data_IF_250028085301
#
_entry.id   IF_250028085301
#
_cell.length_a   1.000
_cell.length_b   1.000
_cell.length_c   1.000
_cell.angle_alpha   90.00
_cell.angle_beta   90.00
_cell.angle_gamma   90.00
#
_symmetry.space_group_name_H-M   'P 1'
#
loop_
_entity.id
_entity.type
_entity.pdbx_description
1 polymer ?
#
# COMPACT_ATOMS: atom_id res chain seq x y z
N UNK A 1 7.13 -30.34 10.20
CA UNK A 1 5.98 -30.66 11.59
C UNK A 1 4.61 -29.23 11.50
N UNK A 2 3.75 -29.34 12.19
CA UNK A 2 2.98 -27.83 12.05
C UNK A 2 2.40 -27.85 13.65
N UNK A 3 2.54 -26.14 13.98
CA UNK A 3 2.54 -25.32 15.13
C UNK A 3 1.17 -24.86 15.06
N UNK A 4 0.21 -24.82 16.32
CA UNK A 4 -0.58 -23.76 16.70
C UNK A 4 -0.36 -22.38 16.76
N UNK A 5 -0.94 -21.62 16.39
CA UNK A 5 -0.68 -20.34 16.49
C UNK A 5 -1.77 -19.69 16.68
N UNK A 6 -1.80 -18.98 17.94
CA UNK A 6 -2.68 -18.22 18.47
C UNK A 6 -2.82 -16.77 18.28
N UNK A 7 -3.82 -15.77 17.76
CA UNK A 7 -3.70 -14.70 17.85
C UNK A 7 -4.39 -14.09 18.67
N UNK A 8 -3.95 -12.80 19.37
CA UNK A 8 -4.10 -12.10 20.39
C UNK A 8 -4.78 -10.34 19.80
N UNK A 9 -5.71 -9.76 20.11
CA UNK A 9 -6.57 -10.37 21.02
C UNK A 9 -7.61 -11.15 20.86
N UNK A 10 -7.98 -11.62 19.97
CA UNK A 10 -9.71 -12.40 19.29
C UNK A 10 -9.38 -13.66 20.34
N UNK A 11 -8.20 -13.97 20.54
CA UNK A 11 -7.80 -15.49 20.98
C UNK A 11 -8.06 -16.60 19.97
N UNK A 12 -8.73 -16.09 18.63
CA UNK A 12 -8.60 -17.37 17.20
C UNK A 12 -7.41 -18.07 16.97
N UNK A 13 -7.45 -19.05 16.81
CA UNK A 13 -5.97 -19.73 16.00
C UNK A 13 -6.43 -20.69 15.06
N UNK A 14 -5.13 -21.02 14.79
CA UNK A 14 -4.77 -21.39 13.54
C UNK A 14 -3.99 -22.41 13.08
N UNK A 15 -3.33 -23.36 12.32
CA UNK A 15 -2.70 -24.17 12.37
C UNK A 15 -1.58 -23.98 11.11
N UNK A 16 -0.30 -23.78 11.77
CA UNK A 16 1.01 -23.09 10.86
C UNK A 16 2.51 -24.24 10.40
N UNK A 17 2.41 -24.51 9.24
CA UNK A 17 3.85 -25.41 8.60
C UNK A 17 4.90 -24.71 8.52
N UNK A 18 5.69 -25.59 9.50
CA UNK A 18 7.41 -24.75 8.98
C UNK A 18 7.68 -24.38 7.93
N UNK A 19 7.27 -24.58 6.72
CA UNK A 19 7.41 -24.60 5.00
C UNK A 19 6.28 -23.19 4.70
N UNK A 20 5.27 -22.30 5.34
CA UNK A 20 5.02 -21.47 4.88
C UNK A 20 4.97 -20.42 5.83
N UNK A 21 4.61 -19.15 5.65
CA UNK A 21 4.53 -18.44 6.55
C UNK A 21 3.43 -18.13 7.23
N UNK A 22 3.31 -16.93 8.00
CA UNK A 22 2.58 -16.92 9.43
C UNK A 22 1.00 -16.46 8.47
N UNK A 23 1.30 -15.36 7.73
CA UNK A 23 0.31 -14.97 7.07
C UNK A 23 -0.64 -16.09 5.65
N UNK A 24 0.49 -16.94 5.19
CA UNK A 24 -0.57 -17.85 4.24
C UNK A 24 -0.98 -18.72 5.19
N UNK A 25 -0.56 -19.23 6.40
CA UNK A 25 -1.19 -20.16 7.33
C UNK A 25 -2.61 -19.42 7.72
N UNK A 26 -2.58 -18.35 8.20
CA UNK A 26 -3.61 -17.66 8.72
C UNK A 26 -4.72 -17.62 7.37
N UNK A 27 -4.33 -16.72 6.20
CA UNK A 27 -5.38 -17.36 5.38
C UNK A 27 -6.04 -18.31 4.91
N UNK A 28 -5.18 -19.03 4.70
CA UNK A 28 -5.84 -20.70 4.41
C UNK A 28 -6.40 -21.00 5.82
N UNK A 29 -6.29 -20.87 6.78
CA UNK A 29 -7.64 -20.91 7.81
C UNK A 29 -8.63 -19.50 8.27
N UNK A 30 -8.94 -18.92 6.83
CA UNK A 30 -9.98 -18.08 6.86
C UNK A 30 -9.76 -16.89 7.48
N UNK A 31 -8.30 -16.46 7.82
CA UNK A 31 -7.98 -15.14 9.04
C UNK A 31 -7.05 -14.24 7.72
N UNK A 32 -7.50 -12.93 8.29
CA UNK A 32 -6.39 -12.28 7.53
C UNK A 32 -5.95 -11.18 8.15
N UNK A 33 -4.86 -11.56 8.31
CA UNK A 33 -3.51 -10.34 9.25
C UNK A 33 -3.40 -9.10 7.88
N UNK A 34 -2.63 -8.12 8.93
CA UNK A 34 -2.32 -7.00 7.79
C UNK A 34 -1.12 -7.21 7.19
N UNK A 35 -1.12 -6.83 5.81
CA UNK A 35 -0.05 -7.12 4.70
C UNK A 35 -0.20 -6.54 3.91
N UNK A 36 1.34 -5.98 2.70
CA UNK A 36 1.32 -5.40 1.81
C UNK A 36 2.04 -5.98 1.18
N UNK A 37 3.11 -5.78 0.61
CA UNK A 37 4.50 -6.08 -0.46
C UNK A 37 4.28 -7.69 -0.51
N UNK A 38 4.93 -8.65 0.95
CA UNK A 38 4.18 -9.71 0.92
C UNK A 38 5.81 -10.61 0.87
N UNK A 39 6.64 -9.73 0.10
CA UNK A 39 8.21 -10.10 0.01
C UNK A 39 9.34 -9.32 1.13
N UNK A 40 9.24 -8.75 2.11
CA UNK A 40 9.80 -8.45 3.34
C UNK A 40 9.99 -7.12 3.47
N UNK A 41 9.69 -6.17 2.55
CA UNK A 41 10.25 -4.69 2.62
C UNK A 41 9.22 -3.86 3.04
N UNK A 42 7.88 -4.02 2.90
CA UNK A 42 7.11 -2.95 3.39
C UNK A 42 6.99 -2.59 5.10
N UNK A 43 7.33 -3.38 5.51
CA UNK A 43 7.01 -3.81 7.05
C UNK A 43 5.34 -3.61 7.91
N UNK A 44 4.42 -3.50 6.69
CA UNK A 44 3.05 -3.92 6.84
C UNK A 44 2.54 -5.15 7.69
N UNK A 45 3.32 -6.37 7.67
CA UNK A 45 2.74 -7.38 7.90
C UNK A 45 3.58 -7.42 9.52
N UNK A 46 4.30 -6.76 9.77
CA UNK A 46 5.02 -6.44 11.05
C UNK A 46 4.15 -6.81 12.38
N UNK A 47 4.61 -7.46 12.91
CA UNK A 47 3.78 -8.36 14.38
C UNK A 47 4.62 -8.51 15.70
N UNK A 48 4.39 -8.86 16.83
CA UNK A 48 4.77 -9.16 17.84
C UNK A 48 4.52 -10.70 18.05
N UNK A 49 5.74 -11.81 18.47
CA UNK A 49 5.43 -12.77 19.11
C UNK A 49 5.66 -12.58 20.04
N UNK A 50 4.70 -13.31 21.33
CA UNK A 50 4.55 -12.59 22.40
C UNK A 50 5.01 -14.46 23.11
N UNK A 51 4.68 -15.53 22.74
CA UNK A 51 5.65 -16.84 22.95
C UNK A 51 5.64 -17.52 21.84
N UNK A 52 6.48 -18.65 21.83
CA UNK A 52 7.14 -19.41 21.46
C UNK A 52 8.56 -18.81 20.21
N UNK A 53 8.82 -19.58 19.82
CA UNK A 53 9.63 -19.14 18.36
C UNK A 53 9.33 -19.29 16.96
N UNK A 54 9.97 -18.32 15.81
CA UNK A 54 9.82 -18.05 14.75
C UNK A 54 11.88 -18.11 14.03
N UNK A 55 11.46 -18.59 12.48
CA UNK A 55 12.09 -17.94 12.00
C UNK A 55 12.04 -17.38 11.02
N UNK A 56 12.35 -16.21 11.05
CA UNK A 56 11.99 -14.61 10.66
C UNK A 56 12.59 -14.27 8.84
N UNK A 57 13.16 -15.71 8.47
CA UNK A 57 13.24 -15.76 6.89
C UNK A 57 14.40 -14.20 6.52
N UNK A 58 13.77 -14.09 5.26
CA UNK A 58 14.23 -13.01 4.71
C UNK A 58 14.29 -11.60 4.22
N UNK A 59 13.87 -11.11 5.39
CA UNK A 59 13.28 -9.46 5.40
C UNK A 59 14.45 -8.91 4.71
N UNK A 60 14.17 -7.81 3.98
CA UNK A 60 14.82 -6.81 3.28
C UNK A 60 14.97 -5.56 3.93
N UNK A 61 16.16 -4.86 3.35
CA UNK A 61 17.17 -3.35 4.36
C UNK A 61 16.34 -3.20 5.64
N UNK A 62 15.24 -2.10 6.33
CA UNK A 62 15.47 -1.98 7.16
C UNK A 62 14.27 -2.20 8.23
N UNK A 63 13.45 -2.94 6.84
CA UNK A 63 11.57 -3.10 7.23
C UNK A 63 11.54 -4.37 8.29
N UNK A 64 12.83 -5.03 9.21
CA UNK A 64 12.90 -5.55 10.44
C UNK A 64 14.45 -5.83 10.68
N UNK A 65 14.91 -4.60 11.84
CA UNK A 65 15.87 -4.60 12.44
C UNK A 65 16.80 -5.15 13.58
N UNK A 66 17.67 -5.67 14.02
CA UNK A 66 17.83 -7.01 14.90
C UNK A 66 17.33 -6.19 16.31
N UNK A 67 17.27 -5.13 16.89
CA UNK A 67 16.70 -4.36 18.08
C UNK A 67 15.19 -4.94 18.04
N UNK A 68 14.56 -5.20 16.99
CA UNK A 68 13.29 -5.41 16.76
C UNK A 68 13.04 -6.93 17.12
N UNK A 69 13.53 -7.56 16.39
CA UNK A 69 13.48 -9.43 16.35
C UNK A 69 14.03 -9.07 17.54
N UNK A 70 14.78 -8.71 18.75
CA UNK A 70 15.07 -8.91 20.23
C UNK A 70 14.05 -8.78 20.85
N UNK A 71 13.10 -7.55 20.46
CA UNK A 71 11.80 -7.05 21.09
C UNK A 71 10.71 -7.98 21.16
N UNK A 72 10.63 -9.34 20.32
CA UNK A 72 9.75 -10.03 19.80
C UNK A 72 9.06 -9.75 18.16
N UNK A 73 9.15 -8.37 17.68
CA UNK A 73 8.88 -8.51 16.47
C UNK A 73 9.41 -9.43 15.64
N UNK A 74 8.59 -9.67 14.47
CA UNK A 74 8.75 -10.17 13.49
C UNK A 74 8.05 -9.65 12.08
N UNK A 75 8.36 -10.28 10.56
CA UNK A 75 7.52 -9.87 9.73
C UNK A 75 6.79 -10.89 9.57
N UNK A 76 5.21 -11.02 9.76
CA UNK A 76 4.96 -12.54 9.37
C UNK A 76 4.54 -13.07 7.86
N UNK A 77 4.78 -12.13 6.82
CA UNK A 77 5.08 -12.64 5.32
C UNK A 77 5.83 -14.09 4.92
N UNK A 78 7.40 -13.42 6.45
CA UNK A 78 8.42 -13.95 5.96
C UNK A 78 8.59 -15.07 6.78
N UNK A 79 7.94 -14.45 8.16
CA UNK A 79 8.16 -15.69 9.65
C UNK A 79 7.73 -16.96 8.89
N UNK A 80 8.23 -18.12 9.71
CA UNK A 80 7.79 -19.55 9.97
C UNK A 80 7.27 -19.86 11.38
N UNK A 81 6.64 -20.78 11.86
CA UNK A 81 7.09 -21.15 12.82
C UNK A 81 7.46 -22.25 13.13
N UNK A 82 8.32 -22.08 14.53
CA UNK A 82 9.72 -23.53 14.72
C UNK A 82 9.11 -23.57 16.46
N UNK A 83 7.63 -23.30 16.86
CA UNK A 83 7.27 -23.73 18.07
C UNK A 83 5.94 -23.50 17.39
N UNK A 84 4.57 -23.53 19.01
CA UNK A 84 3.48 -23.10 19.02
C UNK A 84 4.09 -21.53 19.33
N UNK A 85 2.83 -20.93 18.87
CA UNK A 85 3.07 -19.65 18.83
C UNK A 85 1.57 -18.67 19.46
N UNK A 86 2.28 -17.71 20.70
CA UNK A 86 1.27 -16.61 21.07
C UNK A 86 1.77 -15.38 20.13
N UNK A 87 1.26 -15.19 19.01
CA UNK A 87 1.21 -13.50 18.39
C UNK A 87 0.43 -12.12 18.38
N UNK A 88 0.87 -11.30 18.12
CA UNK A 88 -0.47 -9.60 18.78
C UNK A 88 -0.43 -9.09 17.44
N UNK A 89 -1.64 -9.16 16.94
CA UNK A 89 -1.73 -8.90 15.22
C UNK A 89 -3.32 -8.57 15.37
N UNK A 90 -3.57 -7.38 15.08
CA UNK A 90 -4.96 -7.37 14.29
C UNK A 90 -5.41 -8.42 13.26
N UNK A 91 -6.78 -8.01 13.52
CA UNK A 91 -7.13 -9.64 12.14
C UNK A 91 -7.82 -7.92 11.64
N UNK A 92 -7.67 -8.38 10.25
CA UNK A 92 -8.98 -7.64 9.46
C UNK A 92 -9.64 -8.04 9.17
N UNK A 93 -11.24 -7.70 9.43
CA UNK A 93 -12.23 -7.88 8.74
C UNK A 93 -12.53 -7.68 6.95
N UNK A 94 -12.80 -8.63 6.73
CA UNK A 94 -12.44 -8.56 5.51
C UNK A 94 -13.92 -8.31 4.87
N UNK A 95 -15.07 -7.77 4.57
CA UNK A 95 -16.42 -6.83 4.44
C UNK A 95 -15.97 -7.77 2.75
N UNK A 96 -17.31 -9.70 3.13
CA UNK A 96 -17.28 -9.61 1.66
C UNK A 96 -15.74 -10.57 0.90
N UNK A 97 -16.53 -11.51 0.11
CA UNK A 97 -15.25 -12.44 -0.52
C UNK A 97 -15.04 -11.67 -1.78
N UNK A 98 -14.02 -10.64 -1.74
CA UNK A 98 -13.85 -9.96 -3.30
C UNK A 98 -12.58 -11.48 -3.10
N UNK A 99 -12.76 -12.08 -4.41
CA UNK A 99 -11.56 -13.18 -5.11
C UNK A 99 -10.45 -12.87 -5.87
N UNK A 100 -9.23 -13.07 -5.37
CA UNK A 100 -8.35 -12.72 -6.19
C UNK A 100 -7.94 -13.49 -7.20
N UNK A 101 -8.08 -12.67 -8.05
CA UNK A 101 -8.63 -13.28 -9.87
C UNK A 101 -6.90 -12.66 -10.66
N UNK A 102 -6.58 -13.99 -11.54
CA UNK A 102 -5.84 -13.45 -12.36
C UNK A 102 -6.44 -13.02 -13.70
N UNK A 103 -5.70 -12.18 -14.20
CA UNK A 103 -6.75 -11.42 -15.63
C UNK A 103 -5.70 -11.44 -16.37
N UNK A 104 -5.94 -11.50 -17.88
CA UNK A 104 -5.10 -10.41 -18.69
C UNK A 104 -5.95 -9.08 -18.86
N UNK A 105 -4.49 -8.17 -19.14
CA UNK A 105 -4.89 -6.50 -19.22
C UNK A 105 -4.34 -6.27 -20.19
N UNK A 106 -4.48 -4.84 -21.04
CA UNK A 106 -4.08 -4.51 -22.16
C UNK A 106 -3.48 -2.67 -21.60
N UNK A 107 -2.53 -2.63 -22.06
CA UNK A 107 -2.29 -1.33 -21.95
C UNK A 107 -3.15 -0.18 -22.79
N UNK A 108 -3.65 0.65 -22.13
CA UNK A 108 -4.68 2.31 -22.74
C UNK A 108 -3.88 2.82 -23.12
N UNK A 109 -3.22 3.35 -22.08
CA UNK A 109 -1.93 4.83 -22.24
C UNK A 109 -1.13 4.94 -21.27
N UNK A 110 -0.18 5.70 -21.68
CA UNK A 110 0.97 5.46 -21.01
C UNK A 110 1.50 6.84 -20.12
N UNK A 111 1.02 7.93 -19.75
CA UNK A 111 1.22 9.15 -19.30
C UNK A 111 2.52 9.19 -18.45
N UNK A 112 3.77 10.12 -18.74
CA UNK A 112 4.36 10.42 -18.42
C UNK A 112 4.61 11.85 -17.70
N UNK A 113 4.28 11.94 -15.76
CA UNK A 113 3.52 13.04 -14.97
C UNK A 113 4.50 13.93 -14.15
N UNK A 114 6.02 13.02 -13.84
CA UNK A 114 7.07 13.37 -13.81
C UNK A 114 8.14 12.66 -14.66
N UNK A 115 9.66 12.99 -14.38
CA UNK A 115 10.77 13.03 -15.00
C UNK A 115 10.61 11.05 -14.80
N UNK A 116 10.55 10.81 -13.40
CA UNK A 116 10.77 9.56 -13.08
C UNK A 116 8.83 8.76 -12.51
N UNK A 117 8.07 9.01 -12.80
CA UNK A 117 6.97 8.95 -12.58
C UNK A 117 5.56 8.70 -14.11
N UNK A 118 5.34 7.27 -14.05
CA UNK A 118 4.33 7.43 -15.51
C UNK A 118 3.06 6.52 -14.26
N UNK A 119 2.13 7.40 -15.22
CA UNK A 119 0.57 6.85 -15.02
C UNK A 119 0.10 5.40 -16.00
N UNK A 120 0.14 4.42 -15.74
CA UNK A 120 -0.29 3.22 -16.38
C UNK A 120 -1.59 3.10 -16.63
N UNK A 121 -2.93 3.12 -17.37
CA UNK A 121 -3.79 2.65 -17.57
C UNK A 121 -3.89 1.52 -18.15
N UNK A 122 -4.47 0.44 -17.46
CA UNK A 122 -4.69 -1.14 -18.24
C UNK A 122 -6.10 -1.00 -18.19
N UNK A 123 -6.56 -1.78 -19.49
CA UNK A 123 -8.36 -2.07 -20.08
C UNK A 123 -8.27 -3.65 -19.59
N UNK A 124 -9.28 -4.36 -18.84
CA UNK A 124 -9.69 -5.13 -18.85
C UNK A 124 -10.11 -5.90 -20.15
N UNK A 125 -10.19 -6.98 -20.16
CA UNK A 125 -11.20 -7.81 -21.29
C UNK A 125 -12.54 -7.17 -21.04
N UNK A 126 -13.85 -6.87 -21.92
CA UNK A 126 -14.93 -6.12 -21.49
C UNK A 126 -15.98 -7.33 -20.83
N UNK A 127 -16.12 -8.30 -21.20
CA UNK A 127 -16.65 -9.08 -20.49
C UNK A 127 -16.37 -9.22 -18.71
N UNK A 128 -14.91 -8.46 -17.92
CA UNK A 128 -14.58 -8.66 -16.92
C UNK A 128 -14.39 -7.77 -15.97
N UNK A 129 -14.66 -7.76 -14.83
CA UNK A 129 -14.35 -6.39 -13.83
C UNK A 129 -13.78 -6.98 -12.62
N UNK A 130 -12.88 -6.00 -11.85
CA UNK A 130 -12.15 -6.37 -10.86
C UNK A 130 -12.92 -5.87 -10.01
N UNK A 131 -13.26 -6.70 -9.10
CA UNK A 131 -14.11 -5.51 -7.37
C UNK A 131 -12.51 -5.85 -6.57
N UNK A 132 -12.58 -4.20 -5.97
CA UNK A 132 -11.48 -4.29 -4.94
C UNK A 132 -11.99 -2.81 -4.03
N UNK A 133 -10.89 -3.47 -2.76
CA UNK A 133 -11.11 -1.85 -1.85
C UNK A 133 -10.34 -0.82 -2.57
N UNK A 134 -10.37 0.55 -2.26
CA UNK A 134 -9.97 1.51 -2.52
C UNK A 134 -8.44 1.30 -1.42
N UNK A 135 -7.32 1.63 -2.27
CA UNK A 135 -6.15 1.63 -1.80
C UNK A 135 -5.51 0.22 -1.98
N UNK A 136 -6.19 -0.94 -2.30
CA UNK A 136 -5.69 -2.69 -2.72
C UNK A 136 -4.59 -2.65 -3.92
N UNK A 137 -3.90 -3.12 -3.90
CA UNK A 137 -2.90 -2.90 -5.13
C UNK A 137 -3.31 -4.27 -5.81
N UNK A 138 -2.69 -4.77 -7.53
CA UNK A 138 -2.38 -5.73 -8.12
C UNK A 138 -0.99 -6.37 -7.99
N UNK A 139 -0.10 -7.49 -8.64
CA UNK A 139 0.29 -7.60 -8.86
C UNK A 139 0.55 -8.10 -10.45
N UNK A 140 1.70 -7.39 -11.33
CA UNK A 140 2.17 -7.77 -12.55
C UNK A 140 3.14 -9.27 -12.59
N UNK A 141 2.54 -10.23 -13.40
CA UNK A 141 3.09 -11.18 -13.48
C UNK A 141 4.12 -10.72 -14.11
N UNK A 142 5.59 -10.92 -14.33
CA UNK A 142 6.44 -11.09 -15.41
C UNK A 142 6.56 -12.45 -15.88
N UNK A 143 7.55 -11.83 -17.12
CA UNK A 143 7.29 -13.54 -17.94
C UNK A 143 8.71 -14.56 -17.20
N UNK A 144 9.86 -13.82 -16.72
CA UNK A 144 10.53 -14.89 -15.66
C UNK A 144 9.94 -14.97 -14.40
N UNK A 145 8.76 -15.15 -14.25
CA UNK A 145 7.58 -15.50 -13.10
C UNK A 145 7.77 -14.79 -11.87
N UNK A 146 8.55 -13.56 -11.75
CA UNK A 146 8.85 -12.29 -10.87
C UNK A 146 7.26 -11.57 -10.62
N UNK A 147 7.36 -11.10 -9.83
CA UNK A 147 5.56 -10.50 -9.23
C UNK A 147 6.71 -9.00 -8.98
N UNK A 148 5.56 -8.01 -9.58
CA UNK A 148 5.61 -6.56 -8.97
C UNK A 148 4.14 -6.24 -8.61
N UNK A 149 4.30 -5.69 -7.47
CA UNK A 149 2.94 -4.74 -7.04
C UNK A 149 2.72 -3.63 -7.18
N UNK A 150 2.18 -3.42 -7.73
CA UNK A 150 1.36 -1.90 -7.85
C UNK A 150 0.07 -1.46 -7.09
N UNK A 151 -0.17 -0.48 -6.60
CA UNK A 151 -1.46 -0.03 -5.72
C UNK A 151 -2.04 0.72 -7.15
N UNK A 152 -3.45 0.49 -6.92
CA UNK A 152 -4.63 0.71 -7.91
C UNK A 152 -4.96 1.94 -7.03
N UNK A 153 -4.75 3.22 -8.13
CA UNK A 153 -5.20 4.83 -8.14
C UNK A 153 -5.84 4.95 -8.25
N UNK A 154 -7.24 4.28 -9.35
CA UNK A 154 -8.34 4.40 -9.77
C UNK A 154 -9.18 4.08 -7.84
N UNK A 155 -10.50 4.70 -7.53
CA UNK A 155 -11.46 4.07 -7.04
C UNK A 155 -12.08 2.77 -7.71
N UNK A 156 -13.08 2.20 -6.68
CA UNK A 156 -13.35 0.88 -6.95
C UNK A 156 -14.85 1.14 -7.78
N UNK A 157 -15.44 2.53 -7.69
CA UNK A 157 -16.74 2.65 -8.91
C UNK A 157 -16.40 2.89 -10.08
N UNK A 158 -14.74 3.84 -10.78
CA UNK A 158 -14.46 3.73 -11.70
C UNK A 158 -13.58 2.51 -12.08
N UNK A 159 -14.40 1.41 -12.65
CA UNK A 159 -13.92 0.43 -13.03
C UNK A 159 -13.91 -0.21 -14.22
N UNK A 160 -13.72 0.85 -14.87
CA UNK A 160 -13.06 0.60 -16.30
C UNK A 160 -11.90 0.35 -17.06
N UNK A 161 -10.87 0.42 -16.19
CA UNK A 161 -9.72 0.71 -16.20
C UNK A 161 -8.61 0.43 -14.49
N UNK A 162 -7.60 -0.32 -14.96
CA UNK A 162 -6.66 0.02 -13.65
C UNK A 162 -5.56 1.05 -13.87
N UNK A 163 -5.39 1.51 -12.82
CA UNK A 163 -4.90 2.78 -12.83
C UNK A 163 -3.76 3.06 -11.57
N UNK A 164 -2.30 2.46 -12.87
CA UNK A 164 -1.16 2.26 -11.62
C UNK A 164 -0.12 4.07 -12.09
N UNK A 165 0.47 3.88 -10.71
CA UNK A 165 1.45 5.31 -10.72
C UNK A 165 2.37 4.18 -10.09
N UNK A 166 3.65 4.48 -11.80
CA UNK A 166 4.99 3.44 -11.58
C UNK A 166 5.82 4.80 -11.45
N UNK A 167 6.66 4.33 -10.68
CA UNK A 167 8.32 4.92 -10.27
C UNK A 167 9.44 4.72 -11.07
N UNK A 168 10.19 5.30 -11.78
CA UNK A 168 11.15 4.62 -12.21
C UNK A 168 11.99 3.97 -11.59
N UNK A 169 12.68 2.67 -11.70
CA UNK A 169 13.50 2.25 -10.44
C UNK A 169 14.77 1.64 -11.31
N UNK A 170 15.88 2.40 -10.86
CA UNK A 170 17.08 1.84 -11.62
C UNK A 170 17.15 0.15 -11.35
N UNK A 171 17.74 -0.17 -13.05
CA UNK A 171 17.84 -1.64 -12.50
C UNK A 171 16.17 -2.64 -12.48
N UNK A 172 15.39 -1.64 -12.51
CA UNK A 172 14.31 -2.58 -12.64
C UNK A 172 13.49 -3.13 -13.84
N UNK A 173 13.40 -4.43 -13.72
CA UNK A 173 13.10 -5.33 -15.06
C UNK A 173 11.49 -4.48 -15.52
N UNK A 174 10.80 -4.27 -14.58
CA UNK A 174 9.43 -3.97 -15.20
C UNK A 174 9.52 -2.46 -15.21
N UNK A 175 10.01 -1.92 -14.35
CA UNK A 175 9.84 -0.23 -15.02
C UNK A 175 10.59 0.41 -16.13
N UNK A 176 12.00 -0.45 -16.45
CA UNK A 176 12.83 -0.13 -17.63
C UNK A 176 11.98 -0.65 -18.99
N UNK A 177 10.96 -1.27 -18.57
CA UNK A 177 10.10 -1.59 -19.97
C UNK A 177 9.38 -0.36 -20.15
N UNK A 178 8.17 -0.22 -18.82
CA UNK A 178 7.37 1.02 -19.11
C UNK A 178 8.17 2.48 -19.38
N UNK A 179 9.33 2.57 -18.86
CA UNK A 179 9.61 4.01 -19.84
C UNK A 179 10.73 4.15 -20.66
N UNK A 180 10.62 2.66 -21.58
CA UNK A 180 11.57 2.34 -22.42
C UNK A 180 10.90 1.57 -23.74
N UNK A 181 10.39 0.72 -23.97
CA UNK A 181 9.56 -0.47 -24.98
C UNK A 181 8.54 -0.78 -24.19
N UNK A 182 7.32 -0.48 -23.52
CA UNK A 182 5.75 -0.91 -23.71
C UNK A 182 5.50 -0.21 -24.35
N UNK A 183 4.31 -0.20 -24.88
CA UNK A 183 3.49 0.39 -26.03
C UNK A 183 2.16 0.01 -25.53
N UNK A 184 1.02 1.29 -25.79
CA UNK A 184 -0.49 1.03 -26.29
C UNK A 184 -1.02 -0.51 -26.91
N UNK A 185 -1.06 -0.84 -26.11
CA UNK A 185 -1.90 -2.40 -26.54
C UNK A 185 -1.05 -3.04 -26.25
N UNK A 186 -0.27 -3.49 -25.45
CA UNK A 186 0.95 -4.44 -24.97
C UNK A 186 -0.39 -5.42 -23.83
N UNK A 187 0.01 -6.59 -23.93
CA UNK A 187 -0.97 -7.23 -22.71
C UNK A 187 0.14 -7.68 -21.47
N UNK A 188 -0.53 -7.61 -20.93
CA UNK A 188 -0.02 -7.98 -19.05
C UNK A 188 -0.79 -8.49 -18.73
N UNK A 189 0.23 -9.09 -17.57
CA UNK A 189 -1.12 -10.26 -16.50
C UNK A 189 -0.70 -10.00 -15.25
N UNK A 190 -2.01 -9.29 -14.73
CA UNK A 190 -2.33 -8.73 -13.45
C UNK A 190 -3.14 -10.39 -12.83
N UNK A 191 -2.68 -10.02 -11.25
CA UNK A 191 -3.26 -10.88 -10.09
C UNK A 191 -3.27 -10.29 -8.80
N UNK A 192 -4.86 -9.94 -8.73
CA UNK A 192 -5.53 -8.89 -7.60
C UNK A 192 -7.08 -9.18 -7.20
N UNK A 193 -7.53 -8.49 -6.40
CA UNK A 193 -7.11 -7.65 -5.58
C UNK A 193 -6.28 -8.05 -4.48
N UNK A 194 -5.10 -7.36 -4.09
CA UNK A 194 -4.42 -7.75 -2.58
C UNK A 194 -4.13 -6.82 -1.89
N UNK A 195 -3.69 -6.92 -0.78
CA UNK A 195 -3.08 -6.24 0.65
C UNK A 195 -4.32 -5.71 1.03
N UNK A 196 -4.29 -5.10 2.49
CA UNK A 196 -5.04 -4.56 3.67
C UNK A 196 -5.04 -3.60 3.76
N UNK A 197 -4.25 -2.92 2.75
CA UNK A 197 -4.39 -1.26 2.97
C UNK A 197 -5.77 -0.25 2.30
N UNK A 198 -6.39 0.00 2.72
CA UNK A 198 -7.95 0.14 2.14
C UNK A 198 -8.47 0.78 3.36
N UNK A 199 -9.46 2.08 3.10
CA UNK A 199 -10.26 2.46 4.06
C UNK A 199 -11.09 1.49 5.03
N UNK A 200 -11.02 1.97 5.91
CA UNK A 200 -11.83 1.92 7.45
C UNK A 200 -12.75 2.38 7.43
N UNK A 201 -14.75 1.85 7.09
CA UNK A 201 -15.62 2.44 6.80
C UNK A 201 -16.30 2.41 7.92
N UNK A 202 -15.94 1.71 8.88
CA UNK A 202 -16.54 1.42 10.51
C UNK A 202 -15.82 2.76 11.41
N UNK A 203 -14.98 3.20 10.68
CA UNK A 203 -14.90 4.38 11.61
C UNK A 203 -15.03 5.43 11.61
N UNK A 204 -15.58 6.48 12.06
CA UNK A 204 -16.05 7.98 12.45
C UNK A 204 -14.50 8.71 12.73
N UNK A 205 -13.39 8.40 12.81
CA UNK A 205 -12.19 9.41 13.13
C UNK A 205 -11.64 9.79 11.95
N UNK A 206 -11.60 11.29 12.24
CA UNK A 206 -10.55 11.97 11.11
C UNK A 206 -9.32 11.19 10.41
N UNK A 207 -9.25 11.68 9.62
CA UNK A 207 -8.03 11.01 8.65
C UNK A 207 -6.97 11.58 8.79
N UNK A 208 -5.61 10.89 8.58
CA UNK A 208 -4.41 11.34 8.53
C UNK A 208 -4.05 10.83 7.24
N UNK A 209 -3.56 11.23 5.65
CA UNK A 209 -2.90 10.70 4.96
C UNK A 209 -1.19 11.27 4.90
N UNK A 210 -0.46 10.17 4.67
CA UNK A 210 0.87 10.16 4.44
C UNK A 210 1.89 9.60 3.46
N UNK A 211 1.53 10.63 2.06
CA UNK A 211 1.82 9.75 1.13
C UNK A 211 3.39 10.37 0.92
N UNK A 212 4.29 9.36 0.74
CA UNK A 212 6.27 9.98 -0.21
C UNK A 212 6.23 9.27 -1.13
N UNK A 213 5.93 10.72 -2.88
CA UNK A 213 6.46 9.95 -4.18
C UNK A 213 4.84 9.20 -4.59
N UNK A 214 5.15 8.00 -5.32
CA UNK A 214 4.31 7.08 -5.76
C UNK A 214 3.33 6.63 -4.60
N UNK A 215 3.74 6.53 -3.28
CA UNK A 215 2.94 6.37 -2.14
C UNK A 215 1.68 7.18 -2.33
N UNK A 216 1.44 7.75 -3.03
CA UNK A 216 0.14 8.85 -3.39
C UNK A 216 -0.75 7.81 -4.28
N UNK A 217 -0.57 7.10 -4.91
CA UNK A 217 -1.57 6.18 -5.72
C UNK A 217 -2.80 5.67 -5.01
N UNK A 218 -2.19 4.56 -4.19
CA UNK A 218 -3.59 3.86 -3.34
C UNK A 218 -4.45 5.29 -2.34
N UNK A 219 -3.80 6.15 -1.90
CA UNK A 219 -4.38 7.19 -0.70
C UNK A 219 -4.98 7.97 -2.15
N UNK A 220 -5.01 8.65 -3.36
CA UNK A 220 -5.58 8.75 -4.32
C UNK A 220 -7.13 7.95 -4.39
N UNK A 221 -6.63 6.93 -4.58
CA UNK A 221 -7.79 5.58 -4.61
C UNK A 221 -9.36 6.06 -3.73
N UNK A 222 -8.45 5.86 -2.29
CA UNK A 222 -9.35 5.77 -0.90
C UNK A 222 -9.74 7.67 -0.98
N UNK A 223 -9.02 8.54 -1.07
CA UNK A 223 -9.79 9.92 -1.57
C UNK A 223 -10.87 10.13 -2.33
N UNK A 224 -10.68 9.55 -3.45
CA UNK A 224 -11.43 9.70 -4.64
C UNK A 224 -12.82 8.80 -4.46
N UNK A 225 -12.99 7.41 -3.62
CA UNK A 225 -13.75 6.74 -2.88
C UNK A 225 -14.51 7.99 -2.04
N UNK A 226 -13.81 7.83 -0.89
CA UNK A 226 -14.38 8.69 -0.24
C UNK A 226 -14.96 10.18 -0.44
N UNK A 227 -14.60 10.97 -1.58
CA UNK A 227 -15.76 11.69 -1.97
C UNK A 227 -16.70 11.37 -2.58
N UNK A 228 -16.79 10.11 -3.67
CA UNK A 228 -17.95 9.38 -4.22
C UNK A 228 -18.93 9.24 -3.14
N UNK A 229 -18.64 8.02 -1.86
CA UNK A 229 -19.64 7.40 -0.97
C UNK A 229 -19.79 9.16 -0.14
N UNK A 230 -19.16 9.97 -0.10
CA UNK A 230 -19.92 11.39 0.64
C UNK A 230 -19.63 11.12 2.16
N UNK A 231 -18.50 10.61 2.19
CA UNK A 231 -18.46 10.02 3.80
C UNK A 231 -17.66 11.58 4.06
N UNK A 232 -18.34 12.08 5.25
CA UNK A 232 -17.87 13.16 6.24
C UNK A 232 -16.96 13.02 7.11
N UNK A 233 -15.92 12.59 7.21
CA UNK A 233 -14.67 12.90 7.87
C UNK A 233 -13.31 13.77 7.66
N UNK A 234 -13.10 14.48 8.47
CA UNK A 234 -12.04 15.54 8.94
C UNK A 234 -10.96 15.19 7.70
N UNK A 235 -10.31 15.37 6.62
CA UNK A 235 -8.95 14.80 6.26
C UNK A 235 -7.71 15.67 6.03
N UNK A 236 -6.87 15.39 6.42
CA UNK A 236 -5.19 15.85 6.38
C UNK A 236 -4.31 15.32 5.24
N UNK A 237 -4.24 15.82 4.18
CA UNK A 237 -3.42 15.25 3.12
C UNK A 237 -2.09 15.61 3.56
N UNK A 238 -0.84 14.82 4.15
CA UNK A 238 0.79 15.26 3.82
C UNK A 238 1.00 14.19 2.50
N UNK A 239 1.86 15.50 1.33
CA UNK A 239 2.21 14.47 0.48
C UNK A 239 3.61 14.90 0.29
N UNK A 240 4.76 14.05 0.35
CA UNK A 240 5.97 14.40 0.39
C UNK A 240 6.93 14.03 -0.97
N UNK A 241 7.41 14.89 -1.74
CA UNK A 241 8.66 14.73 -2.34
C UNK A 241 9.96 15.73 -2.03
N UNK A 242 11.52 14.90 -3.09
CA UNK A 242 12.00 15.43 -2.98
C UNK A 242 12.21 17.25 -3.75
N UNK A 243 11.50 17.12 -4.68
CA UNK A 243 11.58 18.27 -5.14
C UNK A 243 10.04 18.89 -5.32
N UNK A 244 9.45 19.79 -5.68
CA UNK A 244 7.81 20.63 -6.12
C UNK A 244 7.20 19.60 -6.98
N UNK A 245 8.69 19.36 -7.98
CA UNK A 245 7.94 18.80 -9.35
C UNK A 245 7.47 17.28 -9.06
N UNK A 246 8.26 16.42 -8.21
CA UNK A 246 8.22 15.02 -7.46
C UNK A 246 6.80 14.88 -6.98
N UNK A 247 5.79 15.99 -6.40
CA UNK A 247 4.53 16.15 -6.27
C UNK A 247 3.59 15.87 -8.24
N UNK A 248 3.80 14.73 -8.87
CA UNK A 248 3.31 15.36 -9.97
C UNK A 248 1.53 15.27 -10.07
N UNK A 249 0.78 15.28 -9.13
CA UNK A 249 -0.75 15.34 -8.81
C UNK A 249 -0.67 16.77 -7.64
N UNK A 250 -0.65 17.99 -7.31
CA UNK A 250 -0.77 18.73 -7.02
C UNK A 250 -1.85 19.33 -7.05
N UNK A 251 -2.17 19.22 -8.66
CA UNK A 251 -3.35 20.40 -8.97
C UNK A 251 -4.46 19.43 -8.59
N UNK A 252 -4.39 18.41 -8.35
CA UNK A 252 -5.92 17.15 -8.04
C UNK A 252 -5.59 17.66 -6.79
N UNK A 253 -4.77 17.66 -6.09
CA UNK A 253 -4.94 17.56 -4.36
C UNK A 253 -5.30 18.86 -3.85
N UNK A 254 -4.89 19.94 -4.61
CA UNK A 254 -5.54 21.50 -4.27
C UNK A 254 -6.93 21.61 -4.81
N UNK A 255 -7.56 21.04 -5.98
CA UNK A 255 -8.72 20.78 -6.22
C UNK A 255 -9.44 20.15 -5.43
N UNK A 256 -9.20 18.97 -4.46
CA UNK A 256 -9.82 18.99 -3.43
C UNK A 256 -10.13 19.35 -2.14
N UNK A 257 -8.60 20.13 -1.89
CA UNK A 257 -8.68 21.30 -1.05
C UNK A 257 -9.99 22.35 -0.80
N UNK A 258 -9.92 22.91 -2.15
CA UNK A 258 -10.63 23.78 -2.59
C UNK A 258 -12.07 23.19 -2.68
N UNK A 259 -12.67 21.81 -3.13
CA UNK A 259 -13.65 21.51 -3.10
C UNK A 259 -14.58 20.38 -2.40
N UNK A 260 -13.46 19.79 -1.56
CA UNK A 260 -14.10 19.07 -0.70
C UNK A 260 -14.22 19.82 1.13
N UNK A 261 -15.09 19.51 1.86
CA UNK A 261 -15.51 20.53 2.73
C UNK A 261 -14.14 19.70 3.71
N UNK A 262 -13.79 20.31 4.55
CA UNK A 262 -12.58 19.49 5.93
C UNK A 262 -11.35 18.66 5.31
N UNK A 263 -11.39 18.85 3.81
CA UNK A 263 -10.10 18.49 3.08
C UNK A 263 -8.67 19.48 3.40
N UNK A 264 -7.68 18.83 3.74
CA UNK A 264 -6.42 20.00 3.64
C UNK A 264 -5.51 19.20 3.30
N UNK A 265 -4.75 19.97 2.35
CA UNK A 265 -3.39 19.39 1.35
C UNK A 265 -2.03 20.12 1.93
N UNK A 266 -1.20 19.28 2.07
CA UNK A 266 -0.03 19.49 3.27
C UNK A 266 1.26 19.53 2.01
N UNK A 267 1.41 19.81 1.32
CA UNK A 267 2.64 19.11 0.65
C UNK A 267 4.12 19.93 1.15
N UNK A 268 4.83 18.69 0.83
CA UNK A 268 6.30 19.34 1.70
C UNK A 268 7.62 18.57 0.76
N UNK A 269 8.26 19.35 1.00
CA UNK A 269 9.55 18.84 -0.22
C UNK A 269 10.81 19.05 1.07
N UNK A 270 11.91 17.90 0.40
CA UNK A 270 12.66 17.53 1.58
C UNK A 270 13.98 17.67 0.74
N UNK A 271 14.19 18.24 -0.28
CA UNK A 271 15.42 19.06 -1.19
C UNK A 271 15.50 19.98 -2.05
N UNK A 272 14.69 20.93 -1.56
CA UNK A 272 14.24 22.05 -2.58
C UNK A 272 15.44 23.00 -2.26
N UNK A 273 15.85 23.40 -3.94
CA UNK A 273 16.82 24.26 -4.36
C UNK A 273 16.39 25.58 -4.18
N UNK A 274 17.63 26.46 -4.68
CA UNK A 274 16.94 28.22 -4.72
C UNK A 274 16.08 28.12 -6.05
N UNK A 275 16.75 27.10 -6.47
CA UNK A 275 15.72 27.17 -8.29
C UNK A 275 14.21 26.68 -8.44
N UNK A 276 13.80 25.94 -6.89
CA UNK A 276 12.27 25.54 -7.54
C UNK A 276 11.54 26.58 -7.09
N UNK A 277 11.64 27.60 -6.20
CA UNK A 277 10.58 28.40 -5.95
C UNK A 277 9.65 28.67 -5.06
N UNK A 278 10.33 27.40 -4.22
CA UNK A 278 9.33 26.75 -3.20
C UNK A 278 9.16 27.80 -2.06
N UNK A 279 7.89 28.15 -1.29
CA UNK A 279 7.64 28.99 -0.37
C UNK A 279 6.89 27.93 0.85
N UNK A 280 6.24 26.38 0.09
CA UNK A 280 5.80 25.83 1.03
C UNK A 280 6.70 24.97 2.80
N UNK A 281 5.90 23.81 3.07
CA UNK A 281 7.04 22.94 4.11
C UNK A 281 8.00 22.35 3.18
N UNK A 282 8.99 22.52 3.93
CA UNK A 282 10.23 21.65 4.02
C UNK A 282 10.57 20.34 5.56
N UNK A 283 11.19 19.51 4.64
CA UNK A 283 11.55 18.15 5.11
C UNK A 283 10.89 17.08 4.99
N UNK A 284 11.04 16.32 5.86
CA UNK A 284 10.37 14.84 5.99
C UNK A 284 9.23 14.44 5.91
N UNK A 285 8.34 14.36 5.32
CA UNK A 285 6.53 14.50 5.39
C UNK A 285 6.29 13.52 6.66
N UNK A 286 6.29 12.61 6.97
CA UNK A 286 6.44 12.46 8.03
C UNK A 286 6.49 13.30 9.18
N UNK A 287 7.94 13.59 9.33
CA UNK A 287 8.10 14.62 10.82
C UNK A 287 6.89 15.79 10.18
N UNK A 288 6.84 15.98 9.44
CA UNK A 288 5.71 17.26 9.37
C UNK A 288 4.83 17.03 10.01
N UNK A 289 3.94 15.87 9.46
CA UNK A 289 2.60 15.30 10.20
C UNK A 289 2.48 14.80 11.94
N UNK A 290 3.69 14.63 12.11
CA UNK A 290 3.73 14.14 13.72
C UNK A 290 4.17 15.29 14.36
N UNK A 291 4.92 16.21 13.68
CA UNK A 291 5.03 18.22 14.25
C UNK A 291 3.35 18.40 14.62
N UNK A 292 2.43 18.67 13.71
CA UNK A 292 1.47 19.23 13.51
C UNK A 292 -0.01 18.29 14.32
N UNK A 293 0.60 16.89 14.36
CA UNK A 293 -0.45 15.95 15.19
C UNK A 293 0.63 14.89 16.32
N UNK A 294 0.99 16.08 17.34
CA UNK A 294 2.23 14.99 18.04
C UNK A 294 1.11 13.93 18.63
N UNK A 295 0.19 13.76 19.18
CA UNK A 295 -0.91 12.40 19.47
C UNK A 295 -1.79 12.12 18.34
N UNK A 296 -1.76 11.10 17.38
CA UNK A 296 -2.39 10.85 16.29
C UNK A 296 -3.45 9.59 16.88
N UNK A 297 -3.75 9.30 18.36
CA UNK A 297 -4.14 8.32 18.73
C UNK A 297 -6.53 8.60 18.74
N UNK A 298 -6.26 9.58 18.59
CA UNK A 298 -7.79 9.71 18.22
C UNK A 298 -7.75 9.75 16.15
N UNK A 299 -6.96 9.30 15.62
CA UNK A 299 -7.30 10.01 13.93
C UNK A 299 -6.81 8.01 13.31
N UNK A 300 -7.45 8.05 12.29
CA UNK A 300 -7.61 6.91 11.67
C UNK A 300 -5.93 7.56 10.51
N UNK A 301 -4.71 6.61 10.44
CA UNK A 301 -3.64 7.16 9.82
C UNK A 301 -3.08 6.16 8.75
N UNK A 302 -3.42 6.83 7.44
CA UNK A 302 -2.96 5.98 6.62
C UNK A 302 -1.58 6.04 5.74
N UNK A 303 -0.55 5.72 6.08
CA UNK A 303 1.11 5.89 5.68
C UNK A 303 1.38 4.90 4.31
N UNK A 304 1.97 5.29 2.93
CA UNK A 304 2.59 4.92 1.86
C UNK A 304 3.75 5.19 1.29
N UNK A 305 4.29 4.69 1.22
CA UNK A 305 5.76 5.38 0.08
C UNK A 305 6.95 4.86 0.97
N UNK A 306 8.04 5.58 0.76
CA UNK A 306 9.50 5.31 1.26
C UNK A 306 10.09 6.58 1.82
#
# INVERSE_FOLDING_TARGET
MTHTVTIKPSGNTFSASENESIIDAAARAGFTLPYGCRNGTCASCKGKVLEGTVDHGSPQGSALVDFEKKAGLTLFCQASARSDLIIEAREIATSGDIEVRRLPSRVQSIDYVADDVAVLRLKLPSNEQLQFFAGQYVDILLRDGKRRSYSMANPPHDNQHIELHVRNMENGTFTTQVFGSMKEKDILRIEGPLGTFFLREDSDKPIIFVASGTGFAPIKSIIEHIIDKKIERPISLYWGGRRPKDIYAQELAEKWANTVAHFKFIPVVSDATADDVWSGRTGLVHIAAMQDFPDMSGHEVYSCGV
#
